data_IF_687374419621
#
_entry.id   IF_687374419621
#
_cell.length_a   1.000
_cell.length_b   1.000
_cell.length_c   1.000
_cell.angle_alpha   90.00
_cell.angle_beta   90.00
_cell.angle_gamma   90.00
#
_symmetry.space_group_name_H-M   'P 1'
#
loop_
_entity.id
_entity.type
_entity.pdbx_description
1 polymer ?
#
# COMPACT_ATOMS: atom_id res chain seq x y z
N UNK A 1 16.50 25.79 26.67
CA UNK A 1 16.69 24.58 25.63
C UNK A 1 15.83 25.86 24.03
N UNK A 2 16.88 26.47 23.60
CA UNK A 2 16.14 27.50 22.53
C UNK A 2 15.72 26.85 21.58
N UNK A 3 14.04 27.96 21.85
CA UNK A 3 13.29 28.04 20.63
C UNK A 3 13.51 28.02 19.37
N UNK A 4 13.40 26.43 18.28
CA UNK A 4 14.49 26.28 17.38
C UNK A 4 13.65 27.57 16.03
N UNK A 5 14.27 27.80 15.00
CA UNK A 5 13.67 28.83 13.81
C UNK A 5 12.24 28.30 13.39
N UNK A 6 11.52 28.91 13.33
CA UNK A 6 10.37 29.00 12.87
C UNK A 6 10.16 28.99 11.28
N UNK A 7 9.33 28.27 10.87
CA UNK A 7 9.07 27.86 9.21
C UNK A 7 9.50 29.65 8.81
N UNK A 8 9.37 30.49 8.71
CA UNK A 8 9.55 31.80 7.69
C UNK A 8 10.86 31.97 8.03
N UNK A 9 11.50 31.87 9.39
CA UNK A 9 13.30 32.07 9.14
C UNK A 9 13.91 31.18 8.34
N UNK A 10 13.20 30.14 8.35
CA UNK A 10 14.31 28.29 7.69
C UNK A 10 13.76 29.06 6.19
N UNK A 11 12.53 29.70 5.70
CA UNK A 11 12.46 29.41 4.30
C UNK A 11 13.07 30.95 3.71
N UNK A 12 13.31 32.23 4.57
CA UNK A 12 14.50 32.62 4.01
C UNK A 12 16.00 32.54 4.41
N UNK A 13 16.18 31.80 5.18
CA UNK A 13 17.48 31.50 5.38
C UNK A 13 17.57 30.35 3.96
N UNK A 14 17.21 29.37 3.73
CA UNK A 14 17.04 29.08 2.25
C UNK A 14 16.73 29.26 0.60
N UNK A 15 16.93 31.18 1.28
CA UNK A 15 16.47 31.90 0.01
C UNK A 15 15.47 31.41 -1.25
N UNK A 16 14.09 31.15 -0.65
CA UNK A 16 13.10 30.51 -1.40
C UNK A 16 13.73 29.68 -2.28
N UNK A 17 14.52 28.59 -2.18
CA UNK A 17 14.57 27.61 -3.19
C UNK A 17 14.05 26.22 -2.50
N UNK A 18 13.20 25.83 -1.51
CA UNK A 18 12.08 25.44 -1.29
C UNK A 18 10.58 26.36 -1.22
N UNK A 19 9.58 26.09 -0.91
CA UNK A 19 8.49 26.63 -0.94
C UNK A 19 8.44 26.64 0.52
N UNK A 20 8.11 27.52 1.24
CA UNK A 20 7.03 27.92 2.59
C UNK A 20 5.85 26.12 3.44
N UNK A 21 5.25 26.11 1.92
CA UNK A 21 4.10 24.87 1.87
C UNK A 21 5.55 23.44 2.48
N UNK A 22 6.34 23.35 1.71
CA UNK A 22 7.26 22.07 1.78
C UNK A 22 7.81 22.06 3.28
N UNK A 23 8.47 23.10 3.89
CA UNK A 23 9.16 23.46 4.97
C UNK A 23 8.15 22.79 6.10
N UNK A 24 6.70 23.70 6.15
CA UNK A 24 5.69 23.46 6.91
C UNK A 24 5.53 21.44 7.14
N UNK A 25 5.81 20.80 5.55
CA UNK A 25 4.96 19.52 5.51
C UNK A 25 6.27 18.79 6.47
N UNK A 26 7.45 19.23 6.07
CA UNK A 26 8.75 18.51 6.70
C UNK A 26 8.59 19.05 8.33
N UNK A 27 8.78 20.18 8.70
CA UNK A 27 8.47 20.33 10.24
C UNK A 27 7.23 19.04 10.76
N UNK A 28 5.95 19.02 9.84
CA UNK A 28 5.20 18.23 10.34
C UNK A 28 5.36 16.89 10.72
N UNK A 29 6.06 16.60 9.74
CA UNK A 29 6.64 14.76 9.27
C UNK A 29 7.91 14.48 10.96
N UNK A 30 8.66 15.00 10.80
CA UNK A 30 9.65 15.27 11.94
C UNK A 30 8.72 15.14 12.98
N UNK A 31 8.10 15.97 13.14
CA UNK A 31 7.14 15.79 15.22
C UNK A 31 6.46 15.17 14.59
N UNK A 32 5.75 14.02 13.69
CA UNK A 32 4.91 13.11 13.36
C UNK A 32 5.73 12.01 13.82
N UNK A 33 7.10 12.05 13.23
CA UNK A 33 7.41 10.34 12.73
C UNK A 33 9.16 10.61 13.74
N UNK A 34 9.39 11.53 13.33
CA UNK A 34 10.70 11.44 14.12
C UNK A 34 12.18 11.55 12.94
N UNK A 35 11.21 11.51 11.63
CA UNK A 35 11.92 10.86 10.50
C UNK A 35 12.08 12.02 9.46
N UNK A 36 13.12 12.07 8.78
CA UNK A 36 12.53 13.11 7.27
C UNK A 36 13.24 11.66 6.66
N UNK A 37 13.12 10.36 6.25
CA UNK A 37 13.07 9.31 5.25
C UNK A 37 11.65 9.47 4.21
N UNK A 38 11.84 9.17 3.74
CA UNK A 38 10.62 9.77 2.48
C UNK A 38 10.53 7.78 2.26
N UNK A 39 9.31 7.71 2.70
CA UNK A 39 8.54 6.47 2.71
C UNK A 39 7.94 6.62 0.96
N UNK A 40 8.17 5.41 0.24
CA UNK A 40 6.85 5.16 -0.80
C UNK A 40 5.95 5.30 -0.45
N UNK A 41 4.74 6.05 -0.93
CA UNK A 41 3.24 5.82 -0.98
C UNK A 41 2.56 4.72 -0.60
N UNK A 42 1.93 3.56 0.13
CA UNK A 42 0.89 2.55 -0.05
C UNK A 42 0.73 2.58 -1.82
N UNK A 43 0.80 1.51 -2.25
CA UNK A 43 0.24 1.55 -3.73
C UNK A 43 -1.21 1.23 -3.62
N UNK A 44 -1.97 1.30 -4.83
CA UNK A 44 -3.29 1.54 -5.14
C UNK A 44 -4.29 0.07 -4.13
N UNK A 45 -4.38 -0.27 -3.00
CA UNK A 45 -4.99 -1.19 -2.46
C UNK A 45 -5.96 -2.23 -3.58
N UNK A 46 -5.16 -3.50 -3.49
CA UNK A 46 -6.14 -4.85 -4.16
C UNK A 46 -7.44 -4.99 -3.69
N UNK A 47 -8.44 -5.02 -4.41
CA UNK A 47 -9.69 -5.15 -4.31
C UNK A 47 -9.98 -6.46 -4.11
N UNK A 48 -8.97 -6.93 -5.42
CA UNK A 48 -9.55 -8.67 -5.66
C UNK A 48 -8.70 -9.39 -4.49
N UNK A 49 -8.23 -9.55 -4.05
CA UNK A 49 -6.97 -10.26 -2.86
C UNK A 49 -7.17 -9.92 -1.44
N UNK A 50 -8.78 -9.59 -1.31
CA UNK A 50 -9.40 -9.77 0.17
C UNK A 50 -9.29 -11.16 0.93
N UNK A 51 -9.48 -10.89 2.06
CA UNK A 51 -9.21 -11.92 3.20
C UNK A 51 -10.39 -13.10 3.20
N UNK A 52 -11.52 -12.54 2.49
CA UNK A 52 -12.96 -13.06 2.22
C UNK A 52 -12.76 -13.49 0.83
N UNK A 53 -11.95 -12.95 -0.08
CA UNK A 53 -11.60 -13.86 -1.53
C UNK A 53 -10.99 -14.82 -1.14
N UNK A 54 -9.86 -14.94 -0.63
CA UNK A 54 -8.49 -15.61 0.04
C UNK A 54 -9.52 -16.99 0.54
N UNK A 55 -10.53 -16.98 1.44
CA UNK A 55 -10.84 -17.78 2.22
C UNK A 55 -11.94 -18.82 1.06
N UNK A 56 -12.93 -17.83 0.20
CA UNK A 56 -13.75 -18.58 -0.69
C UNK A 56 -13.06 -19.46 -1.61
N UNK A 57 -11.83 -18.59 -2.18
CA UNK A 57 -11.02 -19.82 -2.86
C UNK A 57 -10.63 -20.81 -2.44
N UNK A 58 -10.16 -21.14 -1.21
CA UNK A 58 -9.41 -22.34 -0.45
C UNK A 58 -11.13 -23.39 0.00
N UNK A 59 -12.02 -22.63 0.60
CA UNK A 59 -13.16 -23.66 0.85
C UNK A 59 -13.37 -24.31 -0.99
N UNK A 60 -13.44 -23.42 -1.58
CA UNK A 60 -13.90 -23.83 -3.04
C UNK A 60 -13.34 -25.24 -3.87
N UNK A 61 -11.78 -24.58 -3.41
CA UNK A 61 -10.56 -25.59 -3.73
C UNK A 61 -11.17 -26.57 -2.87
N UNK A 62 -11.12 -26.64 -1.56
CA UNK A 62 -11.43 -27.76 -0.87
C UNK A 62 -12.28 -29.10 -1.04
N UNK A 63 -13.58 -28.62 -1.52
CA UNK A 63 -14.67 -29.45 -2.19
C UNK A 63 -14.47 -29.65 -3.65
N UNK A 64 -13.85 -29.29 -4.58
CA UNK A 64 -13.55 -29.59 -5.64
C UNK A 64 -12.49 -28.75 -6.64
N UNK A 65 -11.84 -29.97 -7.00
CA UNK A 65 -10.56 -29.62 -8.39
C UNK A 65 -11.05 -28.92 -9.18
N UNK A 66 -10.71 -27.48 -9.76
CA UNK A 66 -11.01 -26.84 -10.70
C UNK A 66 -9.99 -26.31 -11.13
N UNK A 67 -10.09 -26.06 -12.42
CA UNK A 67 -8.98 -25.01 -13.44
C UNK A 67 -9.42 -23.95 -12.72
N UNK A 68 -7.95 -22.72 -12.86
CA UNK A 68 -7.92 -21.71 -12.64
C UNK A 68 -9.26 -20.52 -13.40
N UNK A 69 -8.90 -20.90 -14.57
CA UNK A 69 -10.68 -20.31 -15.02
C UNK A 69 -11.77 -20.54 -14.82
N UNK A 70 -12.34 -21.77 -14.19
CA UNK A 70 -13.23 -21.85 -13.94
C UNK A 70 -13.45 -21.09 -12.82
N UNK A 71 -12.78 -21.28 -12.15
CA UNK A 71 -12.33 -20.44 -9.92
C UNK A 71 -12.57 -19.03 -10.39
N UNK A 72 -12.16 -18.77 -11.34
CA UNK A 72 -12.03 -17.47 -11.77
C UNK A 72 -13.21 -16.71 -11.90
N UNK A 73 -14.28 -17.70 -12.92
CA UNK A 73 -15.59 -17.34 -13.50
C UNK A 73 -16.62 -17.64 -12.03
N UNK A 74 -16.29 -18.66 -11.45
CA UNK A 74 -17.19 -18.58 -10.21
C UNK A 74 -16.82 -17.27 -9.24
N UNK A 75 -15.79 -16.84 -8.97
CA UNK A 75 -15.61 -15.98 -7.77
C UNK A 75 -15.69 -14.54 -8.42
N UNK A 76 -16.38 -14.25 -10.15
CA UNK A 76 -15.94 -13.35 -10.84
C UNK A 76 -14.91 -12.27 -10.71
N UNK A 77 -13.74 -12.64 -10.54
CA UNK A 77 -12.68 -12.23 -10.80
C UNK A 77 -11.53 -12.70 -11.78
N UNK A 78 -10.40 -11.84 -11.74
CA UNK A 78 -9.83 -11.74 -13.20
C UNK A 78 -9.25 -13.38 -13.03
N UNK A 79 -8.71 -14.00 -13.98
CA UNK A 79 -7.83 -15.35 -13.86
C UNK A 79 -6.80 -14.88 -13.29
N UNK A 80 -6.22 -13.56 -13.67
CA UNK A 80 -4.49 -13.53 -13.16
C UNK A 80 -4.16 -13.04 -11.41
N UNK A 81 -5.64 -12.44 -11.08
CA UNK A 81 -5.61 -12.13 -9.95
C UNK A 81 -5.97 -13.61 -8.81
N UNK A 82 -7.20 -14.42 -9.53
CA UNK A 82 -7.13 -15.72 -8.72
C UNK A 82 -6.01 -16.67 -9.12
N UNK A 83 -4.58 -16.62 -10.15
CA UNK A 83 -3.70 -17.31 -10.25
C UNK A 83 -2.66 -16.62 -8.84
N UNK A 84 -2.73 -15.62 -9.01
CA UNK A 84 -1.47 -14.79 -7.47
C UNK A 84 -2.38 -15.19 -6.33
N UNK A 85 -3.91 -15.50 -5.62
CA UNK A 85 -4.53 -15.78 -4.42
C UNK A 85 -3.80 -17.23 -4.38
N UNK A 86 -3.94 -18.35 -5.37
CA UNK A 86 -3.31 -19.26 -5.22
C UNK A 86 -1.86 -19.60 -5.04
N UNK A 87 -1.66 -18.86 -5.72
CA UNK A 87 0.23 -18.55 -5.51
C UNK A 87 0.61 -18.27 -4.50
N UNK A 88 0.09 -17.17 -4.47
CA UNK A 88 1.07 -16.58 -3.26
C UNK A 88 0.17 -16.40 -1.52
N UNK A 89 -0.99 -16.83 -1.74
CA UNK A 89 -1.61 -16.83 -0.61
C UNK A 89 -1.93 -18.20 0.03
N UNK A 90 -2.16 -19.09 -0.99
CA UNK A 90 -2.66 -20.38 -0.16
C UNK A 90 -1.45 -21.37 -1.23
N UNK A 91 0.01 -20.99 -1.25
CA UNK A 91 1.03 -21.64 -1.71
C UNK A 91 0.69 -22.96 -2.94
N UNK A 92 -0.30 -22.77 -3.24
CA UNK A 92 -0.86 -23.63 -4.40
C UNK A 92 0.39 -23.78 -5.72
N UNK A 93 0.12 -24.59 -6.81
CA UNK A 93 0.88 -24.81 -8.06
C UNK A 93 -0.08 -24.62 -9.16
N UNK A 94 -0.60 -23.82 -9.65
CA UNK A 94 -2.06 -23.87 -10.22
C UNK A 94 -1.65 -23.55 -11.67
#
# INVERSE_FOLDING_TARGET
LENGAGPTKIYRDLAGVVLLQTIKLWIKKVRNTGSIELSSPPGRPRTARTTANILKAKQRLDQKRVSTRRLAAEMNISKSSIHRILRKDLDCFP
#
